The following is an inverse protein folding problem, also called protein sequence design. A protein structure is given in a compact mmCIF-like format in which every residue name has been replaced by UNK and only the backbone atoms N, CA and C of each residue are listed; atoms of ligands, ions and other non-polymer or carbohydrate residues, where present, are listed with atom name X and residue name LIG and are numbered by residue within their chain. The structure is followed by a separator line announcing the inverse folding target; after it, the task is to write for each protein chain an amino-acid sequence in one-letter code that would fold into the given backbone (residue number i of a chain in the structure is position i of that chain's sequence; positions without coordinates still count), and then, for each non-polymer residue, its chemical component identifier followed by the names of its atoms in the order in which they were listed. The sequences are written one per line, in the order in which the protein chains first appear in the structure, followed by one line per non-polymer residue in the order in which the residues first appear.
data_IF_561500761887
#
_entry.id   IF_561500761887
#
_cell.length_a   1.000
_cell.length_b   1.000
_cell.length_c   1.000
_cell.angle_alpha   90.00
_cell.angle_beta   90.00
_cell.angle_gamma   90.00
#
_symmetry.space_group_name_H-M   'P 1'
#
loop_
_entity.id
_entity.type
_entity.pdbx_description
1 polymer ?
#
# COMPACT_ATOMS: atom_id res chain seq x y z
N UNK A 1 -2.10 -4.31 6.18
CA UNK A 1 -3.33 -4.31 5.75
C UNK A 1 -3.49 -5.90 5.23
N UNK A 2 -2.86 -6.36 4.64
CA UNK A 2 -2.55 -7.92 4.48
C UNK A 2 -2.97 -9.10 5.68
N UNK A 3 -2.60 -8.27 7.02
CA UNK A 3 -2.79 -9.00 8.25
C UNK A 3 -4.24 -8.79 8.75
N UNK A 4 -4.98 -7.87 8.55
CA UNK A 4 -6.49 -7.53 8.96
C UNK A 4 -7.29 -9.11 7.61
N UNK A 5 -6.72 -8.44 6.03
CA UNK A 5 -6.94 -9.63 5.45
C UNK A 5 -6.94 -10.85 5.20
N UNK A 6 -5.57 -11.34 6.20
CA UNK A 6 -5.32 -12.90 7.13
C UNK A 6 -5.98 -12.79 8.12
N UNK A 7 -6.25 -12.30 8.97
CA UNK A 7 -7.58 -12.41 9.98
C UNK A 7 -8.58 -12.35 9.88
N UNK A 8 -8.82 -11.73 8.55
CA UNK A 8 -10.73 -11.89 7.87
C UNK A 8 -10.56 -13.02 7.38
N UNK A 9 -10.81 -14.46 7.39
CA UNK A 9 -11.97 -15.12 7.07
C UNK A 9 -12.40 -14.30 5.90
N UNK A 10 -13.24 -13.00 6.70
CA UNK A 10 -14.23 -12.21 5.75
C UNK A 10 -13.98 -11.67 4.68
N UNK A 11 -12.03 -11.57 4.40
CA UNK A 11 -11.56 -11.01 3.30
C UNK A 11 -11.43 -12.35 2.34
N UNK A 12 -11.55 -13.17 2.49
CA UNK A 12 -11.28 -14.42 1.94
C UNK A 12 -13.16 -14.81 1.06
N UNK A 13 -13.99 -14.50 2.16
CA UNK A 13 -15.07 -14.47 1.93
C UNK A 13 -15.76 -13.55 0.90
N UNK A 14 -15.31 -11.93 1.25
CA UNK A 14 -15.56 -10.83 0.43
C UNK A 14 -14.95 -10.95 -1.33
N UNK A 15 -13.93 -12.23 -0.97
CA UNK A 15 -13.69 -11.95 -2.96
C UNK A 15 -14.40 -13.29 -4.11
N UNK A 16 -14.75 -14.26 -2.82
CA UNK A 16 -15.23 -15.52 -3.21
C UNK A 16 -16.71 -15.67 -3.34
N UNK A 17 -17.48 -15.60 -3.98
CA UNK A 17 -18.99 -15.92 -4.14
C UNK A 17 -19.22 -17.67 -4.18
N UNK A 18 -18.35 -18.06 -4.72
CA UNK A 18 -18.53 -19.77 -4.53
C UNK A 18 -18.53 -19.95 -2.97
N UNK A 19 -18.67 -19.46 -1.81
CA UNK A 19 -18.65 -20.01 -0.93
C UNK A 19 -19.47 -18.97 0.03
N UNK A 20 -20.14 -19.41 1.49
CA UNK A 20 -21.16 -18.65 1.94
C UNK A 20 -20.54 -17.39 2.76
N UNK A 21 -20.98 -16.43 2.18
CA UNK A 21 -20.54 -15.20 2.13
C UNK A 21 -21.91 -14.59 3.04
N UNK A 22 -21.73 -13.09 3.61
CA UNK A 22 -22.20 -12.00 4.13
C UNK A 22 -23.39 -11.70 2.87
N UNK A 23 -24.00 -11.03 3.68
CA UNK A 23 -25.23 -10.24 2.71
C UNK A 23 -24.42 -9.41 2.01
N UNK A 24 -25.10 -9.44 0.60
CA UNK A 24 -24.28 -8.29 -0.50
C UNK A 24 -24.65 -6.86 0.07
N UNK A 25 -25.93 -6.30 0.39
CA UNK A 25 -25.98 -4.90 1.34
C UNK A 25 -25.31 -4.65 2.46
N UNK A 26 -24.74 -5.55 3.46
CA UNK A 26 -24.55 -5.29 4.47
C UNK A 26 -22.77 -5.45 4.10
N UNK A 27 -22.26 -6.11 2.68
CA UNK A 27 -20.83 -5.65 2.38
C UNK A 27 -20.41 -3.98 1.81
N UNK A 28 -21.33 -3.72 1.11
CA UNK A 28 -21.46 -2.55 0.62
C UNK A 28 -21.88 -1.20 1.68
N UNK A 29 -22.64 -1.74 3.16
CA UNK A 29 -22.52 -0.74 3.41
C UNK A 29 -21.37 -1.13 5.21
N UNK A 30 -20.27 -1.80 4.88
CA UNK A 30 -19.08 -1.73 6.03
C UNK A 30 -17.85 -1.32 5.15
N UNK A 31 -18.19 -1.50 3.61
CA UNK A 31 -17.23 -0.63 2.65
C UNK A 31 -17.29 0.70 3.01
N UNK A 32 -18.45 1.25 3.15
CA UNK A 32 -18.75 2.73 2.79
C UNK A 32 -18.73 3.47 4.33
N UNK A 33 -19.08 2.76 5.27
CA UNK A 33 -18.29 2.98 6.85
C UNK A 33 -17.36 2.61 7.03
N UNK A 34 -16.35 2.29 6.92
CA UNK A 34 -15.02 1.47 6.73
C UNK A 34 -14.02 2.85 6.35
N UNK A 35 -14.64 2.72 4.95
CA UNK A 35 -13.61 3.84 4.32
C UNK A 35 -14.10 4.81 3.95
N UNK A 36 -15.58 5.44 4.45
CA UNK A 36 -15.82 7.10 4.42
C UNK A 36 -16.34 7.04 2.34
N UNK A 37 -16.07 5.96 1.87
CA UNK A 37 -16.10 6.14 -0.16
C UNK A 37 -17.78 5.68 -0.07
N UNK A 38 -18.38 6.06 -0.87
CA UNK A 38 -19.94 5.58 -1.44
C UNK A 38 -19.15 4.29 -2.31
N UNK A 39 -20.14 3.57 -2.43
CA UNK A 39 -19.97 2.14 -3.38
C UNK A 39 -21.03 2.64 -4.79
N UNK A 40 -20.37 1.66 -5.77
CA UNK A 40 -21.20 1.42 -7.13
C UNK A 40 -20.96 0.00 -7.42
N UNK A 41 -22.17 -0.75 -6.72
CA UNK A 41 -22.21 -1.93 -7.70
C UNK A 41 -22.26 -2.18 -9.15
N UNK A 42 -21.15 -3.00 -9.75
CA UNK A 42 -21.17 -2.71 -11.30
C UNK A 42 -22.03 -4.33 -11.91
N UNK A 43 -21.75 -4.93 -11.17
CA UNK A 43 -22.22 -6.55 -10.93
C UNK A 43 -23.06 -6.99 -9.85
N UNK A 44 -23.98 -7.95 -10.05
CA UNK A 44 -24.58 -8.33 -8.80
C UNK A 44 -24.38 -9.46 -8.87
N UNK A 45 -24.07 -11.02 -7.35
CA UNK A 45 -24.44 -11.86 -7.27
C UNK A 45 -25.73 -12.42 -7.39
N UNK A 46 -25.66 -13.59 -8.12
CA UNK A 46 -27.13 -14.84 -8.13
C UNK A 46 -27.19 -15.61 -6.67
N UNK A 47 -27.20 -15.56 -5.76
CA UNK A 47 -26.96 -16.41 -4.63
C UNK A 47 -25.40 -16.27 -3.98
N UNK A 48 -25.25 -17.50 -3.25
CA UNK A 48 -23.88 -17.50 -2.51
C UNK A 48 -23.45 -18.63 -2.38
N UNK A 49 -22.39 -19.35 -2.29
CA UNK A 49 -22.22 -20.38 -2.09
C UNK A 49 -22.32 -21.60 -2.87
N UNK A 50 -22.83 -22.73 -2.21
CA UNK A 50 -23.49 -23.57 -3.64
C UNK A 50 -24.63 -23.32 -4.06
N UNK A 51 -25.46 -22.01 -3.73
CA UNK A 51 -26.59 -21.78 -4.42
C UNK A 51 -25.95 -20.50 -5.25
N UNK A 52 -24.86 -20.08 -5.57
CA UNK A 52 -23.81 -19.13 -6.78
C UNK A 52 -24.15 -19.55 -7.72
N UNK A 53 -24.88 -18.98 -8.78
CA UNK A 53 -25.10 -19.58 -10.37
C UNK A 53 -24.44 -18.62 -11.52
N UNK A 54 -24.09 -17.30 -10.89
CA UNK A 54 -23.56 -16.14 -11.73
C UNK A 54 -23.71 -14.79 -10.75
N UNK A 55 -23.42 -14.26 -12.04
CA UNK A 55 -23.80 -12.61 -11.47
C UNK A 55 -24.44 -11.42 -12.67
N UNK A 56 -25.07 -10.94 -12.39
CA UNK A 56 -25.96 -10.08 -13.41
C UNK A 56 -25.02 -9.08 -13.43
N UNK A 57 -24.73 -8.29 -14.86
CA UNK A 57 -23.85 -7.21 -15.19
C UNK A 57 -24.89 -5.82 -15.39
N UNK A 58 -24.95 -5.15 -14.92
CA UNK A 58 -25.58 -4.12 -14.31
C UNK A 58 -25.43 -2.92 -15.59
N UNK A 59 -24.19 -2.82 -16.48
CA UNK A 59 -24.09 -2.24 -17.56
C UNK A 59 -24.76 -3.07 -18.92
N UNK A 60 -24.56 -3.47 -19.20
CA UNK A 60 -24.85 -4.93 -20.23
C UNK A 60 -26.19 -5.28 -19.96
N UNK A 61 -26.96 -5.06 -18.60
CA UNK A 61 -27.69 -5.82 -18.07
C UNK A 61 -28.13 -7.47 -18.33
N UNK A 62 -27.11 -8.33 -18.09
CA UNK A 62 -27.26 -9.54 -18.63
C UNK A 62 -26.43 -10.13 -17.29
N UNK A 63 -27.18 -11.62 -17.22
CA UNK A 63 -26.61 -12.47 -16.37
C UNK A 63 -25.45 -13.60 -17.00
N UNK A 64 -24.15 -13.48 -16.56
CA UNK A 64 -23.11 -14.09 -16.59
C UNK A 64 -22.98 -15.32 -15.97
N UNK A 65 -22.92 -16.18 -16.63
CA UNK A 65 -22.82 -17.88 -15.56
C UNK A 65 -21.76 -18.17 -16.04
N UNK A 66 -21.58 -19.58 -15.45
CA UNK A 66 -19.86 -20.21 -15.41
C UNK A 66 -20.56 -21.74 -15.18
N UNK A 67 -19.60 -22.16 -16.29
CA UNK A 67 -19.55 -23.82 -16.31
C UNK A 67 -18.71 -24.40 -15.19
N UNK A 68 -19.25 -25.27 -14.66
CA UNK A 68 -18.65 -26.15 -13.53
C UNK A 68 -17.22 -26.67 -14.39
N UNK A 69 -16.13 -25.89 -13.98
CA UNK A 69 -14.70 -26.10 -14.75
C UNK A 69 -13.98 -26.22 -13.24
N UNK A 70 -13.18 -27.13 -13.40
CA UNK A 70 -12.55 -27.80 -12.66
C UNK A 70 -11.31 -26.77 -12.12
N UNK A 71 -11.43 -26.47 -10.74
CA UNK A 71 -10.37 -25.88 -9.80
C UNK A 71 -9.12 -25.07 -10.89
N UNK A 72 -9.51 -24.34 -11.52
CA UNK A 72 -8.07 -22.85 -11.70
C UNK A 72 -7.14 -23.58 -12.85
N UNK A 73 -7.66 -24.31 -13.52
CA UNK A 73 -6.85 -24.75 -14.81
C UNK A 73 -7.41 -24.47 -16.22
N UNK A 74 -8.46 -24.35 -16.40
CA UNK A 74 -9.34 -23.73 -17.91
C UNK A 74 -10.04 -22.27 -17.29
N UNK A 75 -10.08 -21.69 -18.63
CA UNK A 75 -10.66 -20.42 -18.61
C UNK A 75 -12.02 -20.92 -18.89
N UNK A 76 -13.11 -20.23 -17.84
CA UNK A 76 -14.65 -20.63 -17.55
C UNK A 76 -14.84 -19.59 -19.10
N UNK A 77 -16.01 -20.67 -19.80
CA UNK A 77 -16.73 -20.46 -20.80
C UNK A 77 -17.79 -19.14 -20.27
N UNK A 78 -17.18 -18.02 -20.28
CA UNK A 78 -18.98 -17.61 -19.93
C UNK A 78 -20.01 -17.32 -20.93
N UNK A 79 -21.25 -17.92 -20.16
CA UNK A 79 -22.22 -17.19 -21.26
C UNK A 79 -23.09 -16.43 -20.64
N UNK A 80 -22.85 -15.21 -21.76
CA UNK A 80 -24.08 -14.47 -21.51
C UNK A 80 -25.56 -14.58 -22.19
N UNK A 81 -26.33 -14.31 -20.77
CA UNK A 81 -27.63 -14.75 -21.37
C UNK A 81 -28.67 -13.27 -20.91
N UNK A 82 -29.85 -12.82 -21.62
CA UNK A 82 -30.34 -11.57 -21.15
C UNK A 82 -31.63 -12.19 -19.75
N UNK A 83 -32.14 -11.24 -19.14
CA UNK A 83 -32.41 -11.28 -17.88
C UNK A 83 -33.84 -12.10 -18.30
N UNK A 84 -34.47 -11.73 -19.49
CA UNK A 84 -35.65 -12.10 -19.96
C UNK A 84 -35.59 -13.18 -20.96
N UNK A 85 -34.76 -14.14 -21.19
CA UNK A 85 -34.46 -14.97 -22.12
C UNK A 85 -35.08 -15.64 -21.00
N UNK A 86 -35.28 -17.11 -21.52
CA UNK A 86 -36.22 -18.59 -21.07
C UNK A 86 -34.78 -19.63 -20.27
N UNK A 87 -33.94 -19.74 -21.36
CA UNK A 87 -33.28 -20.01 -20.77
C UNK A 87 -32.34 -19.65 -19.61
N UNK A 88 -32.59 -18.85 -19.20
CA UNK A 88 -31.99 -18.11 -17.78
C UNK A 88 -32.58 -19.81 -16.58
N UNK A 89 -33.57 -19.39 -16.88
CA UNK A 89 -34.16 -20.58 -16.07
C UNK A 89 -33.31 -21.97 -15.76
N UNK A 90 -33.07 -22.61 -16.67
CA UNK A 90 -32.53 -23.57 -17.15
C UNK A 90 -31.19 -23.62 -15.97
N UNK A 91 -30.75 -22.13 -15.43
CA UNK A 91 -29.25 -22.17 -15.01
C UNK A 91 -29.58 -21.24 -13.60
N UNK A 92 -30.53 -20.62 -13.39
CA UNK A 92 -31.11 -19.41 -12.36
C UNK A 92 -32.35 -20.55 -11.86
N UNK A 93 -33.14 -20.79 -10.47
CA UNK A 93 -34.16 -20.91 -10.52
C UNK A 93 -34.91 -20.39 -10.43
N UNK A 94 -36.45 -20.19 -9.97
CA UNK A 94 -37.52 -19.12 -10.53
C UNK A 94 -37.34 -18.00 -9.04
N UNK A 95 -37.08 -18.40 -7.92
CA UNK A 95 -36.96 -17.65 -6.70
C UNK A 95 -35.67 -16.47 -6.88
N UNK A 96 -34.49 -17.46 -7.09
CA UNK A 96 -33.46 -17.23 -7.78
C UNK A 96 -33.74 -15.33 -8.31
N UNK A 97 -34.46 -15.86 -9.64
CA UNK A 97 -34.70 -14.88 -10.28
C UNK A 97 -35.64 -13.51 -9.79
N UNK A 98 -36.63 -14.06 -9.04
CA UNK A 98 -37.52 -13.09 -8.43
C UNK A 98 -36.75 -12.15 -7.13
N UNK A 99 -35.82 -12.74 -6.92
CA UNK A 99 -34.70 -12.43 -5.35
C UNK A 99 -33.91 -11.08 -6.30
N UNK A 100 -33.35 -11.55 -7.71
CA UNK A 100 -32.81 -11.01 -8.44
C UNK A 100 -33.33 -9.49 -8.57
N UNK A 101 -34.45 -9.88 -9.06
CA UNK A 101 -35.12 -8.23 -9.64
C UNK A 101 -35.52 -7.47 -8.71
N UNK A 102 -36.01 -8.13 -7.71
CA UNK A 102 -36.08 -6.99 -6.12
C UNK A 102 -34.61 -6.74 -5.73
N UNK A 103 -33.85 -7.40 -5.65
CA UNK A 103 -32.48 -6.72 -5.54
C UNK A 103 -31.47 -5.76 -6.70
N UNK A 104 -32.28 -5.84 -7.86
CA UNK A 104 -32.01 -4.79 -9.19
C UNK A 104 -32.67 -3.72 -8.43
N UNK A 105 -34.02 -3.71 -8.27
CA UNK A 105 -34.79 -2.47 -8.22
C UNK A 105 -34.52 -1.67 -6.88
N UNK A 106 -33.96 -2.58 -5.88
CA UNK A 106 -33.06 -1.70 -4.33
C UNK A 106 -32.03 -1.04 -5.02
N UNK A 107 -31.27 -1.59 -5.83
CA UNK A 107 -29.85 -1.03 -6.03
C UNK A 107 -30.07 -0.11 -7.55
N UNK A 108 -31.00 -0.09 -7.63
CA UNK A 108 -31.20 1.28 -8.94
C UNK A 108 -31.61 2.47 -8.29
N UNK A 109 -32.64 1.89 -7.46
CA UNK A 109 -33.13 3.25 -6.09
C UNK A 109 -32.25 4.00 -4.99
N UNK A 110 -31.52 2.85 -4.71
CA UNK A 110 -30.41 3.62 -3.49
C UNK A 110 -28.99 3.11 -3.52
N UNK A 111 -28.36 2.66 -4.91
CA UNK A 111 -26.69 2.87 -5.36
C UNK A 111 -26.60 4.19 -5.48
N UNK A 112 -25.60 4.86 -5.68
CA UNK A 112 -24.44 5.55 -6.47
C UNK A 112 -24.05 4.61 -8.23
N UNK A 113 -24.32 6.11 -8.88
CA UNK A 113 -24.28 5.74 -10.58
C UNK A 113 -22.95 5.76 -10.42
N UNK A 114 -22.70 4.93 -11.54
CA UNK A 114 -20.99 5.26 -11.81
C UNK A 114 -20.71 6.63 -12.24
N UNK A 115 -19.86 6.96 -11.73
CA UNK A 115 -18.83 8.25 -12.05
C UNK A 115 -17.44 8.27 -12.15
N UNK A 116 -16.97 8.45 -13.51
CA UNK A 116 -15.72 8.25 -13.58
C UNK A 116 -15.12 9.74 -12.82
N UNK A 117 -15.16 10.73 -12.37
CA UNK A 117 -14.75 11.72 -11.93
C UNK A 117 -14.73 11.45 -10.71
N UNK A 118 -15.83 10.77 -9.91
CA UNK A 118 -15.62 10.70 -8.62
C UNK A 118 -14.92 9.67 -8.40
N UNK A 119 -14.81 8.41 -9.22
CA UNK A 119 -14.20 7.69 -9.18
C UNK A 119 -12.39 8.15 -8.59
N UNK A 120 -11.77 8.95 -9.90
CA UNK A 120 -10.99 9.57 -9.72
C UNK A 120 -10.62 9.88 -8.70
N UNK A 121 -11.22 11.27 -8.13
CA UNK A 121 -10.96 11.57 -6.64
C UNK A 121 -11.22 10.80 -5.70
N UNK A 122 -11.64 9.25 -5.91
CA UNK A 122 -11.38 8.55 -4.40
C UNK A 122 -12.94 8.81 -3.58
N UNK A 123 -13.61 9.79 -4.14
CA UNK A 123 -14.92 9.32 -3.75
C UNK A 123 -16.10 8.55 -3.81
N UNK A 124 -16.30 7.56 -5.11
CA UNK A 124 -16.88 6.56 -5.18
C UNK A 124 -16.10 5.07 -5.80
N UNK A 125 -16.29 4.18 -5.28
CA UNK A 125 -15.44 3.09 -5.40
C UNK A 125 -16.64 1.70 -6.57
N UNK A 126 -15.90 1.63 -7.57
CA UNK A 126 -16.95 0.41 -8.26
C UNK A 126 -16.30 -0.86 -7.59
N UNK A 127 -17.57 -1.82 -7.42
CA UNK A 127 -17.55 -2.86 -7.07
C UNK A 127 -18.41 -3.80 -7.73
N UNK A 128 -16.96 -4.87 -7.52
CA UNK A 128 -17.35 -6.26 -8.53
C UNK A 128 -17.54 -7.33 -7.30
N UNK A 129 -18.76 -8.09 -7.91
CA UNK A 129 -18.72 -9.64 -7.53
C UNK A 129 -17.75 -10.77 -7.93
N UNK A 130 -17.18 -11.74 -7.72
CA UNK A 130 -16.51 -12.92 -8.14
C UNK A 130 -15.65 -14.01 -7.95
N UNK A 131 -14.92 -14.79 -7.92
CA UNK A 131 -14.09 -15.29 -7.14
C UNK A 131 -13.08 -15.80 -8.22
N UNK A 132 -11.92 -15.44 -6.98
CA UNK A 132 -10.21 -15.40 -7.25
C UNK A 132 -9.72 -16.95 -7.61
N UNK A 133 -10.63 -17.86 -6.77
CA UNK A 133 -9.86 -19.28 -6.40
C UNK A 133 -10.68 -20.20 -7.87
N UNK A 134 -11.71 -19.46 -8.73
CA UNK A 134 -12.53 -20.28 -9.86
C UNK A 134 -12.06 -19.61 -11.15
N UNK A 135 -11.22 -17.91 -10.98
CA UNK A 135 -11.19 -17.12 -12.00
C UNK A 135 -12.43 -16.95 -12.10
N UNK A 136 -13.50 -16.95 -11.57
CA UNK A 136 -15.26 -16.40 -12.53
C UNK A 136 -15.03 -14.88 -12.00
N UNK A 137 -15.66 -13.84 -13.04
CA UNK A 137 -15.88 -12.42 -13.56
C UNK A 137 -14.60 -12.14 -12.96
N UNK A 138 -13.54 -11.98 -13.18
CA UNK A 138 -12.01 -11.92 -13.37
C UNK A 138 -11.51 -11.22 -14.64
N UNK A 139 -12.00 -11.88 -15.88
CA UNK A 139 -11.97 -11.23 -16.85
C UNK A 139 -13.31 -9.90 -16.95
N UNK A 140 -14.34 -10.53 -16.51
CA UNK A 140 -15.28 -9.05 -16.97
C UNK A 140 -14.86 -8.07 -16.04
N UNK A 141 -14.40 -8.30 -14.85
CA UNK A 141 -13.63 -7.45 -14.09
C UNK A 141 -12.27 -6.67 -14.71
N UNK A 142 -11.61 -7.25 -15.45
CA UNK A 142 -10.77 -6.40 -16.19
C UNK A 142 -11.05 -5.92 -17.84
N UNK A 143 -12.24 -6.24 -17.88
CA UNK A 143 -12.41 -5.71 -18.91
C UNK A 143 -13.37 -3.76 -18.73
N UNK A 144 -14.08 -4.25 -17.32
CA UNK A 144 -14.38 -2.58 -17.01
C UNK A 144 -13.29 -1.60 -16.63
N UNK A 145 -12.13 -2.58 -15.75
CA UNK A 145 -10.98 -1.85 -15.26
C UNK A 145 -10.45 -1.07 -16.29
N UNK A 146 -10.18 -1.55 -17.71
CA UNK A 146 -9.50 -0.97 -18.56
C UNK A 146 -10.38 0.29 -19.05
N UNK A 147 -11.90 0.31 -18.92
CA UNK A 147 -12.87 1.13 -19.23
C UNK A 147 -12.40 1.91 -18.18
N UNK A 148 -12.73 1.84 -17.19
CA UNK A 148 -12.83 3.00 -16.02
C UNK A 148 -11.20 3.65 -15.42
N UNK A 149 -9.87 2.72 -15.77
CA UNK A 149 -8.53 3.25 -15.53
C UNK A 149 -8.23 4.79 -16.34
N UNK A 150 -7.54 5.99 -15.47
CA UNK A 150 -7.17 6.84 -15.96
C UNK A 150 -5.88 7.00 -16.77
N UNK A 151 -5.46 7.43 -17.40
CA UNK A 151 -4.26 7.65 -17.76
C UNK A 151 -3.37 7.91 -16.70
N UNK A 152 -2.28 8.03 -16.76
CA UNK A 152 -1.23 8.56 -15.58
C UNK A 152 -1.60 10.05 -15.32
N UNK A 153 -1.66 10.82 -13.93
CA UNK A 153 -2.46 11.72 -13.45
C UNK A 153 -1.17 12.93 -13.38
N UNK A 154 -1.44 14.02 -13.60
CA UNK A 154 -0.19 15.00 -12.94
C UNK A 154 0.26 15.18 -11.70
N UNK A 155 1.64 14.98 -12.00
CA UNK A 155 1.93 14.85 -9.85
C UNK A 155 3.09 16.12 -9.87
N UNK A 156 2.51 16.89 -8.57
CA UNK A 156 2.88 17.79 -8.06
C UNK A 156 4.32 17.61 -7.18
N UNK A 157 5.47 18.62 -7.60
CA UNK A 157 6.33 18.88 -7.24
C UNK A 157 6.58 20.33 -6.49
N UNK A 158 7.97 20.69 -6.02
CA UNK A 158 8.44 21.70 -5.77
C UNK A 158 8.67 23.10 -6.53
N UNK A 159 8.66 23.01 -7.66
CA UNK A 159 8.45 23.48 -8.92
C UNK A 159 6.90 23.52 -9.93
N UNK A 160 6.11 23.03 -8.99
CA UNK A 160 4.78 22.85 -9.48
C UNK A 160 4.30 21.26 -9.67
N UNK A 161 3.41 21.90 -10.96
CA UNK A 161 2.28 20.44 -11.71
C UNK A 161 3.27 19.60 -12.23
N UNK A 162 3.65 18.83 -12.77
CA UNK A 162 4.52 17.92 -13.83
C UNK A 162 3.64 16.74 -14.73
N UNK A 163 3.18 17.65 -15.78
CA UNK A 163 2.51 16.68 -16.42
C UNK A 163 3.25 15.60 -17.08
N UNK A 164 2.47 14.39 -17.60
CA UNK A 164 3.23 13.33 -17.48
C UNK A 164 3.63 13.08 -18.60
N UNK A 165 2.93 13.74 -19.81
CA UNK A 165 3.04 13.81 -21.21
C UNK A 165 3.92 14.16 -22.06
N UNK A 166 3.97 15.93 -21.45
CA UNK A 166 4.53 17.23 -21.57
C UNK A 166 5.74 17.05 -21.37
N UNK A 167 6.38 16.40 -20.34
CA UNK A 167 7.65 17.28 -19.80
C UNK A 167 8.35 15.31 -19.80
N UNK A 168 10.07 16.45 -20.08
CA UNK A 168 10.89 15.32 -19.92
C UNK A 168 10.96 13.93 -18.85
N UNK A 169 11.60 12.55 -18.90
CA UNK A 169 11.54 12.06 -17.72
C UNK A 169 11.64 12.51 -16.56
N UNK A 170 11.01 11.90 -15.67
CA UNK A 170 11.22 11.80 -14.41
C UNK A 170 10.51 10.78 -13.44
N UNK A 171 10.97 9.87 -12.37
CA UNK A 171 10.22 8.99 -11.59
C UNK A 171 10.76 9.34 -10.36
N UNK A 172 10.36 8.27 -9.39
CA UNK A 172 9.69 8.45 -8.25
C UNK A 172 10.36 7.24 -7.35
N UNK A 173 10.91 7.12 -6.49
CA UNK A 173 11.43 5.63 -6.10
C UNK A 173 10.14 5.73 -4.45
N UNK A 174 9.08 4.89 -5.08
CA UNK A 174 8.55 4.92 -4.07
C UNK A 174 8.37 3.27 -3.37
N UNK A 175 9.62 1.99 -3.84
CA UNK A 175 9.68 0.50 -2.94
C UNK A 175 10.86 0.94 -2.92
N UNK A 176 12.05 0.11 -1.66
CA UNK A 176 12.85 -0.62 -1.56
C UNK A 176 13.03 -2.02 -1.41
N UNK A 177 13.52 -3.05 -2.17
CA UNK A 177 13.67 -4.29 -1.45
C UNK A 177 14.76 -4.85 -1.58
N UNK A 178 14.93 -5.41 -0.54
CA UNK A 178 16.98 -6.03 -0.57
C UNK A 178 16.51 -8.06 -0.74
N UNK A 179 17.79 -8.32 -0.47
CA UNK A 179 17.74 -9.82 -0.56
C UNK A 179 16.30 -10.78 -1.07
N UNK A 180 16.24 -10.34 -2.08
CA UNK A 180 15.02 -10.94 -2.85
C UNK A 180 15.55 -12.28 -3.37
N UNK A 181 16.80 -12.18 -4.04
CA UNK A 181 17.29 -13.72 -4.07
C UNK A 181 18.35 -13.79 -2.72
N UNK A 182 18.52 -15.33 -1.84
CA UNK A 182 19.02 -15.22 -1.09
C UNK A 182 20.65 -15.41 -1.19
N UNK A 183 20.83 -16.11 -2.49
CA UNK A 183 21.85 -16.47 -3.31
C UNK A 183 23.28 -14.82 -3.72
N UNK A 184 22.31 -14.02 -4.05
CA UNK A 184 23.22 -12.67 -4.42
C UNK A 184 22.52 -11.64 -3.64
N UNK A 185 22.29 -11.34 -2.51
CA UNK A 185 22.34 -9.65 -1.82
C UNK A 185 21.95 -8.32 -2.71
N UNK A 186 21.02 -8.88 -3.67
CA UNK A 186 20.71 -7.91 -4.64
C UNK A 186 19.45 -6.63 -3.34
N UNK A 187 19.70 -5.85 -4.20
CA UNK A 187 18.55 -4.50 -3.97
C UNK A 187 18.35 -3.81 -5.25
N UNK A 188 17.40 -3.57 -5.15
CA UNK A 188 16.66 -3.31 -6.17
C UNK A 188 15.32 -2.18 -5.48
N UNK A 189 15.50 -0.82 -6.31
CA UNK A 189 14.83 0.34 -5.60
C UNK A 189 13.47 0.22 -7.05
N UNK A 190 12.39 0.10 -6.77
CA UNK A 190 11.46 0.26 -7.68
C UNK A 190 10.73 1.81 -8.05
N UNK A 191 11.08 2.29 -9.23
CA UNK A 191 10.42 3.53 -9.20
C UNK A 191 9.33 3.83 -9.86
N UNK A 192 8.23 4.65 -9.99
CA UNK A 192 6.66 4.81 -10.90
C UNK A 192 8.00 6.07 -11.84
N UNK A 193 7.61 5.97 -13.04
CA UNK A 193 7.95 6.78 -14.17
C UNK A 193 6.92 7.78 -14.13
N UNK A 194 7.12 9.52 -13.58
CA UNK A 194 5.93 10.05 -13.10
C UNK A 194 5.65 11.08 -14.81
N UNK A 195 6.78 11.11 -15.67
CA UNK A 195 6.52 12.24 -16.77
C UNK A 195 7.63 11.50 -17.94
N UNK A 196 7.18 11.71 -19.38
CA UNK A 196 8.11 11.18 -20.10
C UNK A 196 8.56 9.78 -20.46
N UNK A 197 9.47 9.83 -21.43
CA UNK A 197 9.88 8.53 -21.66
C UNK A 197 11.28 7.92 -21.18
N UNK A 198 11.35 6.56 -20.51
CA UNK A 198 12.68 6.24 -19.87
C UNK A 198 13.48 5.64 -21.35
N UNK A 199 14.92 5.32 -21.67
CA UNK A 199 15.48 4.72 -22.24
C UNK A 199 16.80 3.94 -21.37
N UNK A 200 16.69 2.74 -21.85
CA UNK A 200 17.92 2.37 -21.52
C UNK A 200 19.71 2.90 -21.48
N UNK A 201 20.38 3.09 -20.19
CA UNK A 201 21.60 3.80 -20.33
C UNK A 201 21.47 5.14 -20.18
N UNK A 202 20.16 6.09 -20.50
CA UNK A 202 20.35 7.44 -20.45
C UNK A 202 20.40 7.54 -18.72
N UNK A 203 21.32 9.14 -19.09
CA UNK A 203 22.00 9.61 -18.04
C UNK A 203 20.73 10.81 -17.11
N UNK A 204 20.66 10.06 -15.92
CA UNK A 204 19.75 10.79 -15.09
C UNK A 204 20.04 11.34 -13.78
N UNK A 205 19.43 12.63 -13.00
CA UNK A 205 19.99 13.36 -11.67
C UNK A 205 19.53 12.50 -10.84
N UNK A 206 19.93 12.22 -9.70
CA UNK A 206 19.63 11.42 -8.46
C UNK A 206 19.44 12.75 -7.63
N UNK A 207 18.21 13.51 -7.43
CA UNK A 207 18.00 15.03 -7.13
C UNK A 207 18.72 15.10 -5.50
N UNK A 208 18.27 14.01 -4.61
CA UNK A 208 18.32 14.39 -3.34
C UNK A 208 19.97 13.63 -2.81
N UNK A 209 20.55 12.81 -3.89
CA UNK A 209 22.13 12.90 -3.82
C UNK A 209 22.61 13.20 -4.74
N UNK A 210 22.46 14.87 -4.91
CA UNK A 210 22.94 15.57 -5.73
C UNK A 210 23.93 15.55 -6.82
N UNK A 211 23.38 13.97 -7.45
CA UNK A 211 24.25 13.90 -8.73
C UNK A 211 23.77 13.25 -10.57
N UNK A 212 24.47 13.29 -10.83
CA UNK A 212 24.30 12.62 -11.83
C UNK A 212 24.62 10.99 -12.47
N UNK A 213 24.07 9.79 -12.65
CA UNK A 213 24.03 8.48 -12.76
C UNK A 213 23.24 8.01 -13.86
N UNK A 214 24.05 6.80 -13.99
CA UNK A 214 23.03 5.72 -15.20
C UNK A 214 22.49 4.89 -14.70
N UNK A 215 21.06 4.65 -14.63
CA UNK A 215 20.01 3.64 -14.39
C UNK A 215 20.68 2.16 -14.52
N UNK A 216 21.27 1.22 -13.72
CA UNK A 216 21.66 -0.19 -13.96
C UNK A 216 20.68 -1.48 -14.03
N UNK A 217 20.56 -1.89 -14.90
CA UNK A 217 19.89 -3.20 -15.22
C UNK A 217 18.18 -2.88 -15.13
N UNK A 218 18.02 -1.73 -16.08
CA UNK A 218 16.51 -1.23 -15.49
C UNK A 218 15.82 -2.43 -16.11
N UNK A 219 14.44 -3.29 -15.06
CA UNK A 219 13.83 -4.47 -15.29
C UNK A 219 12.74 -4.10 -14.76
N UNK A 220 11.48 -5.07 -15.27
CA UNK A 220 10.01 -4.65 -15.19
C UNK A 220 9.93 -6.58 -14.27
N UNK A 221 8.95 -6.14 -13.80
CA UNK A 221 8.69 -7.75 -12.91
C UNK A 221 7.43 -7.90 -13.03
N UNK A 222 7.25 -9.19 -12.86
CA UNK A 222 6.25 -10.24 -13.61
C UNK A 222 6.20 -11.20 -12.70
N UNK A 223 5.52 -11.25 -11.19
CA UNK A 223 5.80 -12.32 -10.20
C UNK A 223 7.38 -12.21 -10.12
N UNK A 224 7.40 -14.00 -10.33
CA UNK A 224 9.69 -14.52 -9.88
C UNK A 224 9.87 -13.88 -10.98
N UNK A 225 9.13 -13.98 -12.61
CA UNK A 225 10.20 -13.25 -13.56
C UNK A 225 10.49 -11.77 -14.01
N UNK A 226 11.68 -11.90 -14.20
CA UNK A 226 12.81 -10.55 -14.55
C UNK A 226 12.82 -10.18 -16.09
N UNK A 227 12.18 -9.17 -16.98
CA UNK A 227 12.35 -8.43 -18.19
C UNK A 227 13.53 -7.44 -18.31
N UNK A 228 14.43 -7.69 -18.93
CA UNK A 228 14.88 -6.01 -19.09
C UNK A 228 14.33 -5.51 -19.94
N UNK A 229 14.27 -3.87 -19.58
CA UNK A 229 13.66 -3.31 -20.26
C UNK A 229 13.93 -2.14 -20.82
N UNK A 230 14.18 -2.25 -22.34
CA UNK A 230 14.77 -1.16 -23.04
C UNK A 230 14.38 0.69 -22.90
N UNK A 231 13.08 0.79 -22.67
CA UNK A 231 12.07 1.92 -22.94
C UNK A 231 10.72 1.69 -21.73
N UNK A 232 10.47 2.81 -20.85
CA UNK A 232 9.17 2.92 -20.14
C UNK A 232 8.63 3.95 -20.37
N UNK A 233 7.36 4.39 -19.89
CA UNK A 233 6.82 5.59 -20.18
C UNK A 233 6.25 6.06 -18.45
N UNK A 234 5.96 6.97 -18.89
CA UNK A 234 5.21 7.85 -17.68
C UNK A 234 3.97 6.64 -17.13
N UNK A 235 3.47 6.19 -15.94
CA UNK A 235 2.70 4.90 -15.20
C UNK A 235 3.84 3.80 -15.16
N UNK A 236 4.60 3.76 -15.89
CA UNK A 236 5.01 2.46 -15.80
C UNK A 236 5.71 2.28 -14.69
N UNK A 237 5.94 1.27 -14.00
CA UNK A 237 7.09 1.19 -13.03
C UNK A 237 8.12 0.32 -13.54
N UNK A 238 9.25 0.74 -12.96
CA UNK A 238 10.93 -0.31 -13.25
C UNK A 238 11.33 -0.50 -12.32
N UNK A 239 11.91 -1.12 -12.14
CA UNK A 239 13.19 -1.51 -11.20
C UNK A 239 14.56 -1.76 -11.37
N UNK A 240 14.92 -1.10 -11.05
CA UNK A 240 16.48 -0.55 -10.77
C UNK A 240 17.92 -1.54 -10.10
N UNK A 241 18.93 -1.90 -10.07
CA UNK A 241 19.56 -2.03 -9.18
C UNK A 241 20.18 -1.13 -8.40
N UNK A 242 20.01 -0.97 -7.06
CA UNK A 242 20.73 -0.12 -5.98
C UNK A 242 21.86 -0.63 -5.06
N UNK A 243 22.65 0.08 -5.59
CA UNK A 243 23.91 0.15 -4.59
C UNK A 243 23.94 0.95 -3.07
N UNK A 244 22.73 0.60 -2.97
CA UNK A 244 22.42 1.19 -1.47
C UNK A 244 22.18 2.73 -1.60
N UNK A 245 21.98 3.38 -2.45
CA UNK A 245 21.93 4.99 -2.58
C UNK A 245 21.17 5.48 -2.50
N UNK A 246 19.33 5.26 -2.83
CA UNK A 246 18.45 5.46 -3.03
C UNK A 246 17.43 5.30 -1.78
N UNK A 247 16.71 6.41 -1.34
CA UNK A 247 15.72 6.08 -0.28
C UNK A 247 14.38 6.18 -1.26
N UNK A 248 12.99 5.49 -0.50
CA UNK A 248 11.87 5.92 -0.56
C UNK A 248 11.29 7.57 -0.38
N UNK A 249 11.08 7.73 -1.90
CA UNK A 249 10.47 9.20 -1.64
C UNK A 249 11.71 10.25 -2.50
N UNK A 250 12.73 9.30 -2.81
CA UNK A 250 13.74 10.20 -3.90
C UNK A 250 13.04 10.03 -5.29
N UNK A 251 13.77 11.10 -6.13
CA UNK A 251 13.31 11.97 -7.21
C UNK A 251 14.38 12.16 -8.44
N UNK A 252 14.17 10.90 -9.31
CA UNK A 252 15.20 11.08 -10.22
C UNK A 252 14.58 12.05 -11.90
N UNK A 253 15.67 12.87 -12.26
CA UNK A 253 15.07 13.44 -13.73
C UNK A 253 15.67 13.27 -14.59
N UNK A 254 15.94 14.75 -15.63
CA UNK A 254 16.85 14.76 -17.14
C UNK A 254 17.91 15.29 -16.01
N UNK A 255 19.46 15.15 -16.62
CA UNK A 255 20.20 16.19 -16.08
C UNK A 255 19.64 17.89 -16.33
N UNK A 256 19.99 18.57 -15.42
CA UNK A 256 19.93 19.94 -15.77
C UNK A 256 18.52 20.42 -15.09
N UNK A 257 17.63 19.57 -15.36
CA UNK A 257 16.45 19.93 -14.08
C UNK A 257 16.49 19.27 -12.56
N UNK A 258 16.20 20.12 -11.38
CA UNK A 258 16.34 19.88 -10.93
C UNK A 258 15.14 20.11 -9.85
N UNK A 259 14.08 19.20 -9.58
CA UNK A 259 12.90 19.29 -9.24
C UNK A 259 12.51 18.41 -8.23
N UNK A 260 12.02 18.12 -6.59
CA UNK A 260 11.64 17.38 -6.41
C UNK A 260 10.14 16.92 -5.90
N UNK A 261 9.65 15.54 -5.94
CA UNK A 261 8.92 15.00 -5.89
C UNK A 261 8.12 15.26 -4.37
N UNK A 262 6.98 15.48 -4.28
CA UNK A 262 6.33 15.45 -2.69
C UNK A 262 6.58 14.13 -2.40
N UNK A 263 7.04 13.88 -0.85
CA UNK A 263 7.29 12.47 -0.35
C UNK A 263 6.16 11.57 -0.15
N UNK A 264 6.14 9.93 0.08
CA UNK A 264 5.38 9.53 0.82
C UNK A 264 5.12 9.82 2.32
N UNK A 265 3.96 9.97 2.39
CA UNK A 265 3.55 10.09 3.96
C UNK A 265 3.69 8.88 4.60
N UNK A 266 4.40 9.03 5.50
CA UNK A 266 5.00 7.62 6.46
C UNK A 266 3.76 7.67 7.91
N UNK A 267 3.46 6.32 7.36
CA UNK A 267 2.37 6.50 8.50
C UNK A 267 2.53 6.12 10.10
N UNK A 268 2.25 6.76 11.22
CA UNK A 268 2.70 7.08 12.45
C UNK A 268 2.96 5.76 12.75
N UNK A 269 3.90 5.16 13.64
CA UNK A 269 3.91 3.80 14.09
C UNK A 269 2.61 3.68 15.37
N UNK A 270 2.31 3.09 16.26
CA UNK A 270 1.26 2.57 17.09
C UNK A 270 2.10 1.73 17.61
N UNK A 271 3.18 1.16 17.89
CA UNK A 271 3.39 -0.15 18.44
C UNK A 271 5.15 -0.28 18.43
N UNK A 272 5.51 0.00 19.75
CA UNK A 272 7.15 -0.11 19.69
C UNK A 272 7.70 -0.80 20.52
N UNK A 273 8.73 -1.74 20.16
CA UNK A 273 9.66 -2.21 20.91
C UNK A 273 10.79 -1.98 20.74
N UNK A 274 11.71 -1.82 22.17
CA UNK A 274 13.47 -1.95 22.18
C UNK A 274 13.46 -3.36 21.62
N UNK A 275 14.32 -2.95 20.71
CA UNK A 275 15.05 -4.53 20.51
C UNK A 275 16.46 -4.60 20.34
N UNK A 276 16.91 -5.85 21.15
CA UNK A 276 18.57 -6.11 21.22
C UNK A 276 18.81 -7.38 20.83
N UNK A 277 20.18 -7.76 19.80
CA UNK A 277 20.65 -8.73 19.68
C UNK A 277 21.60 -9.54 20.55
N UNK A 278 21.17 -10.61 20.27
CA UNK A 278 21.35 -11.68 22.13
C UNK A 278 22.63 -11.86 21.91
N UNK A 279 23.89 -11.84 20.72
CA UNK A 279 25.10 -11.98 20.45
C UNK A 279 25.86 -10.45 20.14
N UNK A 280 26.59 -10.29 21.02
CA UNK A 280 27.11 -9.24 20.60
C UNK A 280 28.75 -9.16 19.77
N UNK A 281 29.06 -10.15 19.64
CA UNK A 281 29.81 -10.53 18.52
C UNK A 281 29.05 -10.24 16.63
N UNK A 282 27.89 -10.70 17.03
CA UNK A 282 26.97 -10.66 15.62
C UNK A 282 26.53 -8.58 15.33
N UNK A 283 26.87 -7.76 15.85
CA UNK A 283 26.50 -6.14 16.54
C UNK A 283 26.78 -5.71 14.65
N UNK A 284 27.64 -6.31 13.97
CA UNK A 284 27.76 -5.21 13.02
C UNK A 284 26.47 -5.58 11.50
N UNK A 285 26.53 -7.23 12.17
CA UNK A 285 25.30 -7.86 11.02
C UNK A 285 23.88 -6.82 11.35
N UNK A 286 23.63 -7.44 12.47
CA UNK A 286 22.49 -6.76 13.64
C UNK A 286 22.59 -5.05 13.00
N UNK A 287 23.37 -4.14 12.84
CA UNK A 287 22.89 -2.87 12.75
C UNK A 287 22.77 -2.61 11.13
N UNK A 288 23.50 -3.61 9.96
CA UNK A 288 22.95 -3.08 8.68
C UNK A 288 21.91 -4.73 8.69
N UNK A 289 21.15 -5.15 9.41
CA UNK A 289 20.35 -5.73 8.85
C UNK A 289 18.86 -4.88 9.60
N UNK A 290 18.91 -4.43 10.34
CA UNK A 290 18.40 -3.72 10.75
C UNK A 290 17.97 -2.40 10.19
N UNK A 291 18.84 -1.57 9.41
CA UNK A 291 19.09 -0.21 9.08
C UNK A 291 18.75 -0.70 7.57
N UNK A 292 18.16 -1.98 6.64
CA UNK A 292 18.33 -2.14 5.25
C UNK A 292 16.51 -2.67 5.54
N UNK A 293 15.89 -3.36 6.55
CA UNK A 293 14.66 -3.45 6.49
C UNK A 293 13.90 -1.99 7.14
N UNK A 294 14.44 -0.77 7.76
CA UNK A 294 14.11 0.32 7.91
C UNK A 294 14.11 1.11 6.30
N UNK A 295 15.13 0.64 5.55
CA UNK A 295 15.07 1.56 4.18
C UNK A 295 13.94 0.56 3.62
N UNK A 296 13.64 -0.03 3.90
CA UNK A 296 12.78 -0.60 2.95
C UNK A 296 11.35 -0.30 3.10
N UNK A 297 11.29 0.98 4.41
CA UNK A 297 10.06 1.00 5.25
C UNK A 297 9.03 0.18 5.69
N UNK A 298 9.50 -0.90 5.75
CA UNK A 298 9.11 -2.46 6.87
C UNK A 298 8.92 -1.99 8.13
N UNK A 299 9.74 -1.08 8.49
CA UNK A 299 9.46 -0.73 10.53
C UNK A 299 10.32 0.90 10.37
N UNK A 300 9.81 1.54 11.30
CA UNK A 300 10.76 2.91 11.88
C UNK A 300 11.64 2.38 12.96
N UNK A 301 12.61 3.39 12.66
CA UNK A 301 13.87 3.26 14.07
C UNK A 301 14.18 4.72 14.47
N UNK A 302 14.16 4.32 15.60
CA UNK A 302 14.21 5.42 16.98
C UNK A 302 15.01 5.19 17.68
N UNK A 303 16.59 6.14 18.00
CA UNK A 303 16.99 5.96 19.15
C UNK A 303 16.85 7.00 20.38
N UNK A 304 17.22 6.64 21.68
CA UNK A 304 16.91 7.39 22.73
C UNK A 304 18.36 9.09 22.34
N UNK A 305 17.03 9.73 22.76
CA UNK A 305 18.12 11.39 22.95
C UNK A 305 18.69 10.80 24.13
N UNK A 306 20.03 11.78 23.46
CA UNK A 306 20.97 10.98 24.09
C UNK A 306 21.68 9.88 24.63
N UNK A 307 20.69 8.85 24.28
CA UNK A 307 21.13 7.30 24.27
C UNK A 307 22.34 7.32 23.50
N UNK A 308 22.96 5.99 23.78
CA UNK A 308 23.84 5.81 23.26
C UNK A 308 23.53 4.59 21.89
N UNK A 309 24.36 4.23 20.73
CA UNK A 309 23.51 3.24 19.77
C UNK A 309 23.46 1.54 20.55
N UNK A 310 23.18 1.55 21.52
CA UNK A 310 22.88 0.23 22.47
C UNK A 310 21.65 0.12 22.07
N UNK A 311 20.84 1.05 22.36
CA UNK A 311 19.34 1.02 22.76
C UNK A 311 18.38 1.53 21.46
N UNK A 312 17.97 0.47 20.42
CA UNK A 312 16.93 0.78 19.24
C UNK A 312 16.02 0.42 19.33
N UNK A 313 15.22 1.47 19.20
CA UNK A 313 13.40 1.51 19.23
C UNK A 313 12.73 1.21 18.08
N UNK A 314 12.05 0.24 17.55
CA UNK A 314 11.57 -0.07 16.34
C UNK A 314 10.36 0.21 16.77
N UNK A 315 9.49 1.23 15.60
CA UNK A 315 8.41 1.15 15.45
C UNK A 315 7.72 0.59 14.53
N UNK A 316 6.37 0.33 14.31
CA UNK A 316 5.37 -0.18 13.37
C UNK A 316 4.49 -0.27 13.81
N UNK A 317 3.13 0.13 12.81
CA UNK A 317 1.87 -0.23 12.19
C UNK A 317 1.10 -0.98 12.49
N UNK A 318 1.61 -2.07 12.74
CA UNK A 318 1.08 -3.45 13.13
C UNK A 318 2.18 -4.71 14.19
N UNK A 319 1.64 -5.25 14.66
CA UNK A 319 2.52 -6.26 15.82
C UNK A 319 2.92 -6.76 15.13
N UNK A 320 2.62 -7.70 13.70
CA UNK A 320 2.79 -8.72 13.31
C UNK A 320 4.58 -8.11 12.82
N UNK A 321 4.92 -6.75 12.10
CA UNK A 321 5.97 -6.35 11.90
C UNK A 321 7.14 -6.79 12.28
N UNK A 322 6.85 -6.63 13.92
CA UNK A 322 7.37 -7.44 14.88
C UNK A 322 8.40 -8.64 14.41
N UNK A 323 7.44 -9.44 14.01
CA UNK A 323 7.78 -11.22 13.90
C UNK A 323 8.28 -11.16 12.59
N UNK A 324 8.12 -10.70 11.45
CA UNK A 324 8.58 -10.16 9.72
C UNK A 324 10.25 -9.83 10.62
N UNK A 325 10.44 -8.59 11.44
CA UNK A 325 11.60 -8.20 11.95
C UNK A 325 12.59 -9.31 12.43
N UNK A 326 11.59 -9.96 13.16
CA UNK A 326 12.62 -11.20 14.07
C UNK A 326 13.00 -12.18 12.28
N UNK A 327 12.11 -12.92 12.00
CA UNK A 327 12.40 -13.74 10.87
C UNK A 327 13.98 -13.10 10.26
N UNK A 328 13.32 -11.75 9.30
CA UNK A 328 14.45 -11.61 8.54
C UNK A 328 15.86 -11.34 9.38
N UNK A 329 16.16 -10.64 10.48
CA UNK A 329 16.93 -11.00 10.91
C UNK A 329 17.52 -11.87 11.26
N UNK A 330 17.12 -12.80 11.79
CA UNK A 330 17.42 -14.17 11.85
C UNK A 330 18.21 -15.38 10.16
N UNK A 331 16.94 -15.42 9.60
CA UNK A 331 17.28 -15.99 8.23
C UNK A 331 17.98 -15.37 7.34
N UNK A 332 17.79 -14.02 7.26
CA UNK A 332 18.94 -13.50 6.44
C UNK A 332 20.19 -13.03 6.57
N UNK A 333 20.35 -12.62 7.99
CA UNK A 333 21.36 -11.63 8.46
C UNK A 333 22.21 -12.41 9.60
N UNK A 334 21.54 -13.62 9.88
CA UNK A 334 22.05 -14.85 10.67
C UNK A 334 22.04 -13.93 12.06
N UNK A 335 21.23 -13.06 12.48
CA UNK A 335 20.79 -12.32 13.98
C UNK A 335 19.80 -12.76 14.74
N UNK A 336 19.95 -13.59 16.25
CA UNK A 336 18.78 -13.45 16.67
C UNK A 336 18.67 -12.09 17.65
N UNK A 337 17.54 -11.95 17.81
CA UNK A 337 17.19 -10.44 18.89
C UNK A 337 15.98 -11.17 19.68
N UNK A 338 16.32 -9.48 20.77
CA UNK A 338 14.96 -10.10 21.65
C UNK A 338 14.31 -8.62 21.32
N UNK A 339 12.95 -8.90 21.74
CA UNK A 339 11.79 -7.70 21.58
C UNK A 339 11.09 -7.86 23.10
N UNK A 340 11.59 -6.35 23.33
CA UNK A 340 10.95 -5.54 24.91
C UNK A 340 9.69 -4.84 24.01
N UNK A 341 8.29 -4.94 24.34
CA UNK A 341 7.36 -4.53 23.59
C UNK A 341 7.23 -2.99 25.03
N UNK A 342 7.48 -1.74 24.53
CA UNK A 342 7.29 -0.60 24.79
C UNK A 342 5.83 -0.15 25.22
N UNK A 343 5.31 0.61 26.20
CA UNK A 343 3.79 1.06 26.33
C UNK A 343 3.59 2.25 25.54
N UNK A 344 4.16 2.61 24.75
CA UNK A 344 4.02 3.73 24.00
C UNK A 344 3.09 3.29 23.04
N UNK A 345 2.11 4.69 22.51
CA UNK A 345 0.88 4.15 20.93
C UNK A 345 1.06 5.66 20.20
N UNK A 346 1.99 6.69 20.98
CA UNK A 346 1.50 7.67 20.18
C UNK A 346 3.04 8.65 19.85
N UNK A 347 3.15 8.97 18.44
CA UNK A 347 4.46 9.32 18.03
C UNK A 347 3.97 10.69 18.02
N UNK A 348 4.73 11.92 17.92
CA UNK A 348 4.86 13.36 17.67
C UNK A 348 5.81 13.92 17.01
N UNK A 349 6.11 14.52 16.06
CA UNK A 349 7.03 15.40 15.67
C UNK A 349 7.31 16.55 15.99
N UNK A 350 8.69 17.21 16.08
CA UNK A 350 8.97 18.38 16.66
C UNK A 350 8.68 19.03 15.36
N UNK A 351 7.52 19.88 15.08
CA UNK A 351 7.88 20.79 13.47
C UNK A 351 8.80 22.03 13.40
N UNK A 352 9.23 22.46 15.09
CA UNK A 352 10.12 23.81 14.94
C UNK A 352 11.08 23.45 15.65
N UNK A 353 11.78 22.12 15.57
CA UNK A 353 13.13 21.66 15.96
C UNK A 353 14.17 22.54 16.29
N UNK A 354 14.45 23.60 15.04
CA UNK A 354 15.17 24.70 15.24
C UNK A 354 15.57 25.59 16.17
N UNK A 355 14.36 25.85 16.84
CA UNK A 355 13.91 26.58 17.81
C UNK A 355 13.67 26.47 19.28
N UNK A 356 13.45 25.21 19.22
CA UNK A 356 13.22 24.27 20.43
C UNK A 356 14.54 23.52 21.00
N UNK A 357 14.79 24.02 22.25
CA UNK A 357 15.72 23.03 23.16
C UNK A 357 15.62 22.06 23.69
N UNK A 358 15.76 20.89 23.21
CA UNK A 358 15.29 20.06 23.24
C UNK A 358 15.30 19.28 25.04
N UNK A 359 16.27 19.11 25.55
CA UNK A 359 16.32 19.52 26.93
C UNK A 359 15.76 20.36 28.12
N UNK A 360 14.98 21.63 27.75
CA UNK A 360 14.19 22.60 27.81
C UNK A 360 12.46 21.56 28.07
N UNK A 361 12.23 20.58 27.01
CA UNK A 361 10.78 20.75 26.86
C UNK A 361 10.50 19.38 28.45
N UNK A 362 9.73 20.17 29.13
CA UNK A 362 9.00 19.68 30.21
C UNK A 362 8.04 18.40 29.86
N UNK A 363 8.68 17.24 30.54
CA UNK A 363 7.82 16.51 29.61
C UNK A 363 6.97 15.56 31.24
N UNK A 364 6.13 14.27 30.87
CA UNK A 364 5.50 13.61 31.57
C UNK A 364 6.37 12.55 32.04
N UNK A 365 5.91 11.25 33.05
CA UNK A 365 6.61 10.44 33.09
C UNK A 365 6.09 9.08 31.67
N UNK A 366 5.59 9.47 31.11
CA UNK A 366 4.72 8.44 30.12
C UNK A 366 5.61 9.14 28.47
N UNK A 367 6.50 10.19 29.13
CA UNK A 367 6.79 10.38 27.30
C UNK A 367 8.36 10.16 27.16
N UNK A 368 8.51 9.63 25.90
CA UNK A 368 10.24 9.34 26.01
C UNK A 368 10.63 10.36 24.61
N UNK A 369 11.39 11.31 24.93
CA UNK A 369 12.52 11.95 23.82
C UNK A 369 13.45 11.20 22.78
N UNK A 370 13.19 10.97 21.38
CA UNK A 370 14.16 9.83 20.18
C UNK A 370 13.98 10.86 19.42
N UNK A 371 15.25 9.92 18.79
CA UNK A 371 15.68 10.47 17.44
C UNK A 371 15.20 9.68 16.08
N UNK A 372 14.77 10.19 14.94
CA UNK A 372 15.14 9.19 13.86
C UNK A 372 16.39 9.34 13.01
N UNK A 373 16.25 8.26 12.25
CA UNK A 373 17.59 8.10 11.17
C UNK A 373 18.32 9.18 10.46
N UNK A 374 17.35 10.03 10.34
CA UNK A 374 17.60 11.42 9.98
C UNK A 374 18.04 12.30 10.83
N UNK A 375 18.33 12.19 11.87
CA UNK A 375 18.33 13.37 13.16
C UNK A 375 17.75 14.10 13.55
N UNK A 376 16.30 13.58 12.94
CA UNK A 376 14.96 14.49 13.28
C UNK A 376 14.37 14.30 15.27
N UNK A 377 14.00 15.40 15.79
CA UNK A 377 13.82 14.69 17.54
C UNK A 377 11.88 14.42 17.07
N UNK A 378 11.44 13.62 18.47
CA UNK A 378 10.18 13.18 18.40
C UNK A 378 10.30 12.95 19.59
N UNK A 379 8.71 13.01 19.97
CA UNK A 379 8.34 12.67 21.45
C UNK A 379 7.34 11.02 21.14
N UNK A 380 7.57 10.17 22.10
CA UNK A 380 6.91 9.49 21.61
C UNK A 380 5.77 9.62 23.59
N UNK A 381 4.85 8.88 23.55
CA UNK A 381 3.71 8.88 24.56
C UNK A 381 2.75 7.69 24.71
N UNK A 382 2.10 7.89 25.87
CA UNK A 382 1.57 6.05 26.40
C UNK A 382 0.29 6.55 25.44
N UNK A 383 0.00 8.19 25.99
CA UNK A 383 -1.84 8.13 25.59
C UNK A 383 -1.90 9.66 25.33
N UNK A 384 -3.42 10.09 24.78
CA UNK A 384 -3.03 11.20 24.39
C UNK A 384 -3.08 12.10 24.81
N UNK A 385 -3.78 12.45 26.46
CA UNK A 385 -3.50 12.78 27.29
C UNK A 385 -2.46 13.69 27.73
N UNK A 386 -1.41 12.41 27.21
CA UNK A 386 0.24 13.05 27.77
C UNK A 386 0.87 14.18 26.73
N UNK A 387 -0.14 13.83 25.96
CA UNK A 387 0.43 14.90 24.52
C UNK A 387 -0.24 16.36 24.85
N UNK A 388 -1.43 16.49 25.19
CA UNK A 388 -1.54 17.70 25.80
C UNK A 388 -1.00 18.30 27.03
N UNK A 389 -1.23 17.48 27.65
CA UNK A 389 0.05 18.13 29.20
C UNK A 389 1.52 18.64 28.78
N UNK A 390 1.80 18.09 27.47
CA UNK A 390 3.15 18.49 27.12
C UNK A 390 3.26 19.83 26.63
N UNK A 391 1.99 19.50 25.59
CA UNK A 391 1.33 20.92 25.04
C UNK A 391 1.33 22.29 25.76
N UNK A 392 0.69 22.01 26.91
CA UNK A 392 0.25 22.94 27.57
C UNK A 392 1.32 23.55 28.50
N UNK A 393 2.68 22.73 28.88
CA UNK A 393 3.47 22.78 29.31
C UNK A 393 4.79 23.38 28.80
N UNK A 394 4.82 23.50 27.19
CA UNK A 394 5.54 23.74 26.17
C UNK A 394 5.13 24.30 25.54
N UNK A 395 4.60 26.23 25.57
CA UNK A 395 3.68 27.03 25.06
C UNK A 395 4.16 26.97 23.30
N UNK A 396 5.29 27.21 23.11
CA UNK A 396 6.23 27.57 22.01
C UNK A 396 6.60 25.81 21.48
N UNK A 397 6.08 25.18 22.10
CA UNK A 397 6.51 23.12 21.49
C UNK A 397 5.28 23.45 20.06
N UNK A 398 5.80 22.91 18.70
CA UNK A 398 4.64 22.53 18.02
C UNK A 398 5.07 21.09 17.29
N UNK A 399 4.04 20.83 18.08
CA UNK A 399 3.58 18.79 17.55
C UNK A 399 2.66 18.64 16.62
N UNK A 400 3.22 17.36 15.06
CA UNK A 400 2.82 17.17 14.23
C UNK A 400 2.32 15.94 14.14
N UNK A 401 1.29 15.15 13.62
CA UNK A 401 1.37 13.79 13.69
C UNK A 401 1.83 13.19 12.14
N UNK A 402 2.49 13.50 11.61
CA UNK A 402 3.32 13.41 10.75
C UNK A 402 4.93 14.13 10.37
N UNK A 403 5.34 13.43 9.62
CA UNK A 403 6.96 14.32 9.71
C UNK A 403 6.76 15.12 8.36
N UNK A 404 7.04 16.40 8.46
CA UNK A 404 7.17 17.11 7.13
C UNK A 404 8.60 17.42 6.70
N UNK A 405 8.23 16.24 5.37
CA UNK A 405 10.00 16.18 5.29
C UNK A 405 10.66 17.65 4.47
#
# INVERSE_FOLDING_TARGET
RDYYASRGLGDVYKRQMDRDANDTFELLDEIEKELGIATCPINWPIGSGKKFRGVYDRDKKKVLTFSDTMKGTKEGIEEEIDIDDPHLLDVVDEDQKEQLMDEIELLDGASAEFDQELVSKGELSPVFFGSALTNFGVETFLQHFLTMTMPPLPRTADCGVIDPVKEDFSAFVFKIQANMNKAHRDRIAFMRICSGKFDAGMEVFHVQGGKKMRLSQPQQMMASDRHIVDEAYAGDIIGVFDPGIFSIGDTICMPGKKFAYEGIPTFAPEHFARVRQLDTMKRKQFVKGISQIAQEGAIQIFQEYKGGMEEIIVGVVGVLQFDVLKYRLENEYNVDIRLENLPYEHIRWIANKEEINLDRIQGTSDMKKVMDLKGNPLLLFVNPWSVGMVQDRNKDLVLTEFSKN
#
